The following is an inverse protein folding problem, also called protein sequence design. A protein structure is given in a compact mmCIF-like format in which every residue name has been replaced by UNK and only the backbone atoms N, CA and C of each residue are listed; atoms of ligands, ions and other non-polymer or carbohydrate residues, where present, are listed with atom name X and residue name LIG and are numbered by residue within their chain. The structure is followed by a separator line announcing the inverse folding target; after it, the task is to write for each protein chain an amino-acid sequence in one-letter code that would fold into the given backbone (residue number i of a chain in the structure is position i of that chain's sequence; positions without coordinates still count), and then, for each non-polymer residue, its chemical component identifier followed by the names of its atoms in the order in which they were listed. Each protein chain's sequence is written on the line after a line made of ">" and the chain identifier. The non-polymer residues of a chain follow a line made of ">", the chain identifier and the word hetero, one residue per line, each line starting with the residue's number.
data_IF_587536951840
#
_entry.id   IF_587536951840
#
_cell.length_a   1.000
_cell.length_b   1.000
_cell.length_c   1.000
_cell.angle_alpha   90.00
_cell.angle_beta   90.00
_cell.angle_gamma   90.00
#
_symmetry.space_group_name_H-M   'P 1'
#
loop_
_entity.id
_entity.type
_entity.pdbx_description
1 polymer ?
#
# COMPACT_ATOMS: atom_id res chain seq x y z
N UNK A 1 13.43 13.96 8.28
CA UNK A 1 14.02 12.82 7.23
C UNK A 1 13.51 11.80 7.37
N UNK A 2 13.30 10.85 6.39
CA UNK A 2 12.80 9.65 6.05
C UNK A 2 14.03 8.48 5.96
N UNK A 3 13.99 7.23 6.91
CA UNK A 3 15.15 6.31 6.72
C UNK A 3 13.62 4.92 6.59
N UNK A 4 13.90 4.29 5.30
CA UNK A 4 13.03 2.79 5.71
C UNK A 4 13.39 1.80 5.06
N UNK A 5 13.75 0.09 5.63
CA UNK A 5 14.42 -0.52 4.84
C UNK A 5 14.05 -0.68 3.57
N UNK A 6 14.34 -0.47 2.57
CA UNK A 6 13.77 -0.75 1.35
C UNK A 6 12.86 -1.29 1.26
N UNK A 7 11.78 -0.73 1.20
CA UNK A 7 9.91 -1.51 1.60
C UNK A 7 9.39 -0.23 0.51
N UNK A 8 9.86 0.52 -0.07
CA UNK A 8 9.24 1.32 -0.74
C UNK A 8 8.45 0.93 -2.09
N UNK A 9 8.68 -0.23 -2.64
CA UNK A 9 7.40 -0.84 -3.27
C UNK A 9 6.94 -2.51 -3.12
N UNK A 10 6.94 -2.13 -1.85
CA UNK A 10 6.48 -3.27 -1.09
C UNK A 10 4.47 -3.32 -0.45
N UNK A 11 3.71 -3.19 -1.88
CA UNK A 11 2.01 -2.73 -1.66
C UNK A 11 2.10 -4.38 -1.43
N UNK A 12 0.80 -4.92 -0.70
CA UNK A 12 -0.17 -5.77 -0.96
C UNK A 12 -0.48 -6.34 -2.50
N UNK A 13 -0.11 -5.25 -3.42
CA UNK A 13 -0.87 -5.67 -4.44
C UNK A 13 0.50 -6.15 -5.46
N UNK A 14 1.48 -5.08 -5.06
CA UNK A 14 2.69 -5.23 -6.29
C UNK A 14 3.92 -6.59 -6.54
N UNK A 15 3.12 -7.86 -4.87
CA UNK A 15 3.81 -9.12 -5.35
C UNK A 15 2.65 -9.38 -6.44
N UNK A 16 1.36 -9.06 -6.29
CA UNK A 16 -0.15 -10.10 -7.13
C UNK A 16 0.21 -9.95 -8.39
N UNK A 17 0.72 -7.90 -9.02
CA UNK A 17 0.76 -7.54 -10.08
C UNK A 17 1.94 -8.32 -10.52
N UNK A 18 3.00 -8.39 -10.15
CA UNK A 18 3.81 -9.29 -10.97
C UNK A 18 3.68 -10.74 -11.25
N UNK A 19 2.99 -11.56 -10.58
CA UNK A 19 2.53 -12.43 -10.79
C UNK A 19 1.15 -12.26 -11.68
N UNK A 20 0.52 -11.28 -11.78
CA UNK A 20 -0.60 -11.06 -12.62
C UNK A 20 -0.38 -10.94 -13.94
N UNK A 21 1.07 -9.87 -14.58
CA UNK A 21 1.76 -9.19 -15.72
C UNK A 21 2.23 -10.75 -16.51
N UNK A 22 3.17 -11.48 -15.65
CA UNK A 22 3.68 -12.88 -15.91
C UNK A 22 2.54 -13.75 -16.63
N UNK A 23 1.38 -14.11 -15.71
CA UNK A 23 0.12 -15.19 -16.03
C UNK A 23 -0.58 -14.64 -17.28
N UNK A 24 -0.83 -13.28 -17.68
CA UNK A 24 -0.63 -12.70 -18.87
C UNK A 24 -0.18 -12.80 -19.89
N UNK A 25 0.94 -12.63 -19.87
CA UNK A 25 1.76 -12.64 -20.84
C UNK A 25 2.17 -14.28 -21.44
N UNK A 26 1.85 -15.21 -20.18
CA UNK A 26 2.06 -16.45 -20.71
C UNK A 26 0.73 -17.06 -21.38
N UNK A 27 -0.69 -16.36 -21.21
CA UNK A 27 -1.74 -16.40 -21.50
C UNK A 27 -2.26 -16.01 -23.13
N UNK A 28 -0.97 -15.35 -23.51
CA UNK A 28 -1.00 -14.06 -25.16
C UNK A 28 -0.12 -14.98 -25.81
N UNK A 29 0.83 -15.15 -25.28
CA UNK A 29 1.59 -16.30 -25.85
C UNK A 29 1.50 -18.05 -26.09
N UNK A 30 -0.08 -18.23 -25.99
CA UNK A 30 -0.18 -19.32 -25.81
C UNK A 30 0.97 -20.23 -24.69
N UNK A 31 1.26 -20.23 -24.14
CA UNK A 31 2.14 -21.39 -23.26
C UNK A 31 1.56 -22.06 -22.05
N UNK A 32 0.56 -21.24 -21.86
CA UNK A 32 -0.56 -21.31 -20.56
C UNK A 32 -1.97 -21.37 -21.98
N UNK A 33 -3.01 -22.45 -20.86
CA UNK A 33 -4.65 -21.97 -20.86
C UNK A 33 -5.05 -21.49 -20.18
N UNK A 34 -6.50 -20.86 -20.03
CA UNK A 34 -6.99 -19.72 -19.19
C UNK A 34 -7.41 -21.35 -18.17
N UNK A 35 -6.80 -20.90 -16.94
CA UNK A 35 -7.51 -21.89 -15.84
C UNK A 35 -8.09 -20.89 -15.22
N UNK A 36 -10.05 -20.83 -14.58
CA UNK A 36 -10.90 -20.23 -13.96
C UNK A 36 -9.96 -20.01 -12.93
N UNK A 37 -8.81 -19.71 -11.93
CA UNK A 37 -8.33 -19.77 -11.39
C UNK A 37 -9.32 -18.39 -10.63
N UNK A 38 -10.02 -18.22 -9.97
CA UNK A 38 -10.27 -17.15 -8.79
C UNK A 38 -9.21 -16.48 -8.20
N UNK A 39 -8.78 -15.92 -8.79
CA UNK A 39 -7.26 -14.59 -7.80
C UNK A 39 -8.45 -14.11 -6.99
N UNK A 40 -8.44 -14.75 -5.60
CA UNK A 40 -8.95 -13.79 -4.79
C UNK A 40 -8.95 -12.24 -4.18
N UNK A 41 -10.18 -11.91 -5.20
CA UNK A 41 -9.78 -10.65 -4.58
C UNK A 41 -9.59 -9.82 -3.37
N UNK A 42 -8.88 -9.15 -3.05
CA UNK A 42 -8.49 -8.84 -1.37
C UNK A 42 -9.31 -7.75 -1.96
N UNK A 43 -10.01 -7.48 -0.57
CA UNK A 43 -11.32 -6.42 -0.45
C UNK A 43 -10.81 -4.97 -0.26
N UNK A 44 -11.31 -4.17 -0.86
CA UNK A 44 -10.56 -2.85 -0.69
C UNK A 44 -10.67 -2.26 0.82
N UNK A 45 -9.41 -1.64 1.19
CA UNK A 45 -8.99 -1.31 2.66
C UNK A 45 -10.72 0.07 2.32
N UNK A 46 -11.27 0.11 3.53
CA UNK A 46 -12.01 0.89 4.24
C UNK A 46 -11.19 2.12 4.95
N UNK A 47 -11.04 3.26 4.90
CA UNK A 47 -10.71 4.27 5.64
C UNK A 47 -11.89 5.50 5.41
N UNK A 48 -12.18 5.10 6.86
CA UNK A 48 -13.32 6.42 7.45
C UNK A 48 -12.54 7.51 8.08
N UNK A 49 -13.53 8.40 7.56
CA UNK A 49 -12.81 9.97 7.98
C UNK A 49 -14.11 10.83 8.35
N UNK A 50 -14.11 10.85 9.72
CA UNK A 50 -14.84 11.37 10.50
C UNK A 50 -14.68 12.78 10.82
N UNK A 51 -13.69 13.30 10.59
CA UNK A 51 -13.16 15.16 10.52
C UNK A 51 -14.11 15.34 9.55
N UNK A 52 -14.54 16.29 8.64
CA UNK A 52 -15.11 17.38 7.96
C UNK A 52 -13.91 18.19 7.39
N UNK A 53 -12.87 18.31 8.25
CA UNK A 53 -11.91 19.28 8.13
C UNK A 53 -10.59 18.51 7.19
N UNK A 54 -10.53 17.34 7.61
CA UNK A 54 -9.53 16.44 7.19
C UNK A 54 -9.26 17.15 5.61
N UNK A 55 -7.62 17.58 5.42
CA UNK A 55 -6.95 17.54 3.92
C UNK A 55 -6.81 16.44 3.41
N UNK A 56 -6.60 16.72 1.91
CA UNK A 56 -6.19 15.55 1.30
C UNK A 56 -4.70 14.86 1.66
N UNK A 57 -3.77 15.70 2.51
CA UNK A 57 -2.75 15.26 2.82
C UNK A 57 -2.55 14.44 4.18
N UNK A 58 -3.46 14.41 4.68
CA UNK A 58 -4.03 13.92 6.36
C UNK A 58 -4.65 12.53 5.81
N UNK A 59 -5.55 12.72 4.89
CA UNK A 59 -6.05 11.18 4.22
C UNK A 59 -4.80 10.23 3.49
N UNK A 60 -3.85 10.38 2.95
CA UNK A 60 -2.79 10.39 2.33
C UNK A 60 -2.01 9.62 3.44
N UNK A 61 -1.50 10.59 4.61
CA UNK A 61 -0.77 10.01 5.38
C UNK A 61 -1.07 9.20 6.61
N UNK A 62 -2.65 8.56 6.31
CA UNK A 62 -3.98 8.20 7.42
C UNK A 62 -3.70 6.60 6.20
N UNK A 63 -3.60 6.42 5.08
CA UNK A 63 -3.47 5.59 4.19
C UNK A 63 -2.18 4.73 4.83
N UNK A 64 -0.82 5.58 4.78
CA UNK A 64 0.65 5.12 4.47
C UNK A 64 0.97 6.48 5.21
N UNK A 65 1.84 6.21 6.48
CA UNK A 65 2.66 7.33 7.03
C UNK A 65 4.29 7.17 6.90
N UNK A 66 5.02 7.05 6.28
CA UNK A 66 6.71 6.49 5.86
C UNK A 66 7.40 7.00 7.60
N UNK A 67 6.88 7.73 8.16
CA UNK A 67 7.16 8.41 9.42
C UNK A 67 7.36 7.13 10.48
N UNK A 68 6.32 6.73 10.42
CA UNK A 68 6.37 5.33 11.25
C UNK A 68 7.79 4.32 11.54
N UNK A 69 7.61 3.67 10.13
CA UNK A 69 8.84 2.83 9.90
C UNK A 69 10.26 3.53 9.87
N UNK A 70 10.25 5.01 9.80
CA UNK A 70 11.55 5.27 10.36
C UNK A 70 11.64 5.22 11.94
N UNK A 71 10.96 5.80 12.50
CA UNK A 71 10.91 5.43 14.38
C UNK A 71 11.03 3.42 14.64
N UNK A 72 10.36 2.64 13.76
CA UNK A 72 10.31 2.06 13.85
C UNK A 72 12.11 0.93 13.57
N UNK A 73 12.45 1.51 12.21
CA UNK A 73 13.69 0.71 11.74
C UNK A 73 15.00 1.54 13.01
N UNK A 74 14.92 3.10 13.26
CA UNK A 74 15.91 3.23 14.50
C UNK A 74 15.91 2.67 16.01
N UNK A 75 14.57 2.07 15.71
CA UNK A 75 14.64 1.39 17.25
C UNK A 75 15.16 -0.06 17.16
N UNK A 76 14.88 -0.27 16.25
CA UNK A 76 15.13 -1.89 16.00
C UNK A 76 16.47 -1.95 15.62
N UNK A 77 17.01 -1.56 14.93
CA UNK A 77 18.68 -1.30 14.42
C UNK A 77 19.39 -1.19 15.50
N UNK A 78 18.96 0.11 16.24
CA UNK A 78 19.98 0.65 17.75
C UNK A 78 20.23 -0.40 18.74
N UNK A 79 19.22 -1.02 18.83
CA UNK A 79 18.93 -2.65 19.93
C UNK A 79 19.87 -3.79 19.23
N UNK A 80 19.83 -3.97 18.03
CA UNK A 80 20.17 -5.31 17.19
C UNK A 80 22.08 -5.66 17.55
N UNK A 81 21.71 -6.70 17.83
CA UNK A 81 23.62 -7.37 17.88
C UNK A 81 23.91 -7.40 16.50
N UNK A 82 23.04 -7.63 15.46
CA UNK A 82 23.53 -7.86 13.93
C UNK A 82 22.40 -7.30 13.27
N UNK A 83 22.83 -5.85 12.84
CA UNK A 83 22.47 -4.90 12.07
C UNK A 83 21.64 -5.42 10.40
N UNK A 84 22.14 -6.36 10.05
CA UNK A 84 22.41 -6.78 9.09
C UNK A 84 20.96 -7.74 8.54
N UNK A 85 21.02 -8.66 9.65
CA UNK A 85 19.68 -9.53 9.92
C UNK A 85 18.45 -8.77 10.20
N UNK A 86 18.72 -7.68 11.01
CA UNK A 86 17.75 -7.50 11.78
C UNK A 86 16.91 -6.03 10.82
N UNK A 87 17.70 -5.73 9.66
CA UNK A 87 17.59 -4.80 8.86
C UNK A 87 16.38 -6.00 7.28
N UNK A 88 16.99 -7.35 7.16
CA UNK A 88 16.23 -8.08 6.67
C UNK A 88 15.41 -8.35 6.96
N UNK A 89 15.32 -8.76 8.62
CA UNK A 89 13.67 -9.18 9.14
C UNK A 89 12.84 -8.05 8.79
N UNK A 90 12.64 -6.75 9.31
CA UNK A 90 11.98 -5.56 8.91
C UNK A 90 11.41 -5.90 7.15
N UNK A 91 12.66 -6.15 6.54
CA UNK A 91 11.57 -6.75 5.28
C UNK A 91 11.27 -7.06 5.15
N UNK A 92 11.31 -8.58 5.52
CA UNK A 92 10.82 -9.87 5.41
C UNK A 92 8.89 -9.31 6.24
N UNK A 93 9.01 -8.96 7.33
CA UNK A 93 7.67 -8.79 7.96
C UNK A 93 6.70 -7.85 7.50
N UNK A 94 7.23 -7.11 6.64
CA UNK A 94 6.64 -5.96 6.30
C UNK A 94 5.60 -6.37 4.84
N UNK A 95 3.83 -6.14 5.49
CA UNK A 95 3.01 -6.91 4.72
C UNK A 95 1.81 -5.82 4.79
N UNK A 96 1.91 -4.94 5.30
CA UNK A 96 0.61 -4.22 5.76
C UNK A 96 0.30 -3.12 5.14
N UNK A 97 0.49 -2.46 3.51
CA UNK A 97 0.45 -1.72 2.96
C UNK A 97 -0.45 -1.49 1.62
N UNK A 98 -1.42 -0.80 1.68
CA UNK A 98 -2.48 -0.72 0.27
C UNK A 98 -1.61 0.56 -0.32
N UNK A 99 -1.95 0.33 -1.88
CA UNK A 99 -1.98 1.58 -2.99
C UNK A 99 -3.33 2.15 -2.65
N UNK A 100 -3.29 3.61 -3.09
CA UNK A 100 -4.28 4.77 -2.91
C UNK A 100 -5.43 3.71 -3.93
N UNK A 101 -5.60 2.73 -5.19
CA UNK A 101 -6.26 2.11 -5.78
C UNK A 101 -7.27 1.45 -5.15
N UNK A 102 -6.61 0.74 -4.12
CA UNK A 102 -7.07 -0.21 -3.48
C UNK A 102 -8.16 0.20 -1.85
N UNK A 103 -8.11 1.72 -1.79
CA UNK A 103 -8.60 2.37 -0.72
C UNK A 103 -9.69 3.00 -0.83
N UNK A 104 -10.86 2.51 -0.38
CA UNK A 104 -12.30 3.15 -0.43
C UNK A 104 -12.33 4.43 0.68
N UNK A 105 -12.05 5.65 1.04
CA UNK A 105 -12.34 6.88 1.38
C UNK A 105 -13.77 7.00 1.56
N UNK A 106 -14.03 6.87 2.91
CA UNK A 106 -15.37 7.26 3.36
C UNK A 106 -15.74 8.09 4.25
N UNK A 107 -15.98 9.50 3.63
CA UNK A 107 -16.05 10.64 4.08
C UNK A 107 -16.93 11.24 4.22
N UNK A 108 -18.14 12.08 5.25
CA UNK A 108 -19.01 13.16 5.07
C UNK A 108 -18.60 14.43 5.25
N UNK A 109 -18.95 14.94 4.21
CA UNK A 109 -18.48 16.44 4.11
C UNK A 109 -16.90 16.44 3.38
N UNK A 110 -16.45 16.11 2.90
CA UNK A 110 -15.06 16.29 3.02
C UNK A 110 -15.24 17.30 1.35
N UNK A 111 -14.88 18.25 1.45
CA UNK A 111 -14.28 19.50 0.49
C UNK A 111 -14.30 18.78 -1.24
N UNK A 112 -14.95 19.19 -1.95
CA UNK A 112 -14.91 18.63 -3.52
C UNK A 112 -13.15 18.84 -3.94
N UNK A 113 -12.89 19.91 -3.10
CA UNK A 113 -11.16 20.27 -3.52
C UNK A 113 -10.03 18.91 -3.34
N UNK A 114 -10.14 18.73 -1.92
CA UNK A 114 -10.04 17.48 -1.64
C UNK A 114 -9.97 15.95 -2.19
N UNK A 115 -11.29 16.38 -2.33
CA UNK A 115 -11.83 14.79 -3.34
C UNK A 115 -11.45 14.87 -4.67
N UNK A 116 -11.57 15.68 -5.32
CA UNK A 116 -10.92 15.81 -6.49
C UNK A 116 -9.20 15.27 -6.41
N UNK A 117 -8.45 16.01 -5.57
CA UNK A 117 -7.01 15.35 -5.98
C UNK A 117 -7.06 14.01 -5.12
N UNK A 118 -7.71 13.72 -4.34
CA UNK A 118 -7.55 12.00 -3.58
C UNK A 118 -7.78 11.49 -5.14
N UNK A 119 -9.18 11.53 -5.73
CA UNK A 119 -9.24 10.93 -6.87
C UNK A 119 -8.25 10.46 -7.86
N UNK A 120 -7.74 12.09 -8.04
CA UNK A 120 -6.42 11.82 -9.22
C UNK A 120 -5.45 11.20 -8.43
N UNK A 121 -4.96 11.33 -7.29
CA UNK A 121 -3.87 10.31 -6.72
C UNK A 121 -4.55 9.05 -6.62
N UNK A 122 -5.66 8.46 -6.89
CA UNK A 122 -5.96 6.97 -7.20
C UNK A 122 -7.09 6.50 -6.31
N UNK A 123 -7.37 7.78 -5.33
CA UNK A 123 -8.44 6.91 -4.25
C UNK A 123 -9.99 6.92 -4.76
N UNK A 124 -10.24 5.65 -4.66
CA UNK A 124 -11.82 6.01 -4.86
C UNK A 124 -12.88 6.33 -3.63
N UNK A 125 -14.40 6.63 -4.19
CA UNK A 125 -15.37 6.99 -2.97
C UNK A 125 -16.49 5.79 -3.35
N UNK A 126 -16.80 5.65 -2.62
CA UNK A 126 -18.49 5.27 -2.87
C UNK A 126 -19.14 6.43 -2.63
#
# INVERSE_FOLDING_TARGET
>A
MIATPHIAGYSVLSKRRGVEMIYQLALQAGVISTQLASMHAISPQRLYITDPSASWQSIVLRCFDPSVLTENMKQTLSAANHVGTAFDKLREDFNQRYEFSDVEVVADGLQDADRKILAALGFWFA
#
